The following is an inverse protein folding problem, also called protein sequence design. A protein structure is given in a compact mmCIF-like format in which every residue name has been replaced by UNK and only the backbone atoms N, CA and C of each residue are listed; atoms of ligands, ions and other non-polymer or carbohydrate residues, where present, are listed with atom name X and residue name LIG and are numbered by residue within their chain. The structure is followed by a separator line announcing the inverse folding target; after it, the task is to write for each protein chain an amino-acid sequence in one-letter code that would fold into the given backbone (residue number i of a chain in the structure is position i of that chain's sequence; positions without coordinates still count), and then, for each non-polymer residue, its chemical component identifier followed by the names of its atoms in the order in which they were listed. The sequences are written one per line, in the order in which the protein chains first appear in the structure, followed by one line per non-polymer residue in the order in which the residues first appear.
data_IF_696872864081
#
_entry.id   IF_696872864081
#
_cell.length_a   1.000
_cell.length_b   1.000
_cell.length_c   1.000
_cell.angle_alpha   90.00
_cell.angle_beta   90.00
_cell.angle_gamma   90.00
#
_symmetry.space_group_name_H-M   'P 1'
#
loop_
_entity.id
_entity.type
_entity.pdbx_description
1 polymer ?
#
# COMPACT_ATOMS: atom_id res chain seq x y z
N UNK A 1 -18.93 2.19 -12.81
CA UNK A 1 -17.96 2.75 -12.54
C UNK A 1 -16.22 2.09 -13.31
N UNK A 2 -15.84 2.40 -14.11
CA UNK A 2 -14.52 2.57 -14.08
C UNK A 2 -13.49 3.51 -13.81
N UNK A 3 -12.94 3.34 -12.51
CA UNK A 3 -12.24 4.39 -11.97
C UNK A 3 -11.22 4.72 -13.20
N UNK A 4 -10.85 5.77 -13.65
CA UNK A 4 -9.81 6.40 -14.10
C UNK A 4 -8.53 5.71 -13.62
N UNK A 5 -7.47 5.07 -14.67
CA UNK A 5 -6.52 4.46 -13.94
C UNK A 5 -5.27 5.68 -14.56
N UNK A 6 -4.96 5.95 -12.45
CA UNK A 6 -4.04 7.06 -12.33
C UNK A 6 -2.65 6.54 -12.22
N UNK A 7 -2.15 7.85 -12.58
CA UNK A 7 -0.59 7.70 -12.46
C UNK A 7 -0.46 7.69 -10.95
N UNK A 8 0.52 6.95 -10.43
CA UNK A 8 1.23 7.00 -9.48
C UNK A 8 2.02 6.32 -8.90
N UNK A 9 2.67 7.34 -7.82
CA UNK A 9 4.24 7.01 -7.13
C UNK A 9 4.34 6.41 -5.87
N UNK A 10 4.94 5.30 -5.81
CA UNK A 10 5.09 4.79 -4.49
C UNK A 10 6.84 5.37 -4.27
N UNK A 11 6.83 5.95 -2.74
CA UNK A 11 8.44 5.89 -2.53
C UNK A 11 8.55 4.56 -1.06
N UNK A 12 9.67 3.93 -1.25
CA UNK A 12 10.16 3.22 0.04
C UNK A 12 11.11 3.97 0.28
N UNK A 13 11.11 4.95 1.66
CA UNK A 13 13.00 5.49 1.97
C UNK A 13 13.03 4.55 3.47
N UNK A 14 14.47 4.07 3.01
CA UNK A 14 15.12 3.43 4.46
C UNK A 14 16.34 4.70 4.82
N UNK A 15 15.61 6.03 5.71
CA UNK A 15 16.88 6.39 6.48
C UNK A 15 18.18 6.34 6.54
N UNK A 16 18.35 5.49 7.93
CA UNK A 16 19.48 4.49 8.09
C UNK A 16 20.15 3.88 7.37
N UNK A 17 19.57 4.05 5.86
CA UNK A 17 20.89 3.45 4.87
C UNK A 17 21.45 4.63 3.82
N UNK A 18 20.47 5.60 3.89
CA UNK A 18 20.23 6.87 2.83
C UNK A 18 20.22 6.45 1.78
N UNK A 19 19.05 5.55 1.41
CA UNK A 19 18.58 4.78 0.02
C UNK A 19 17.38 5.31 -0.17
N UNK A 20 16.49 5.44 -1.13
CA UNK A 20 14.76 4.90 -1.18
C UNK A 20 15.22 4.27 -2.68
N UNK A 21 13.85 4.44 -3.02
CA UNK A 21 13.31 3.51 -4.29
C UNK A 21 12.08 4.12 -4.23
N UNK A 22 11.60 4.89 -5.71
CA UNK A 22 10.58 5.35 -6.26
C UNK A 22 9.42 4.28 -7.53
N UNK A 23 8.28 3.86 -7.35
CA UNK A 23 8.39 2.96 -8.15
C UNK A 23 7.00 4.26 -9.21
N UNK A 24 7.04 4.63 -10.18
CA UNK A 24 5.79 5.20 -11.00
C UNK A 24 5.63 4.30 -12.05
N UNK A 25 3.95 4.10 -12.01
CA UNK A 25 2.91 3.73 -12.90
C UNK A 25 1.26 3.52 -12.73
N UNK A 26 1.00 2.69 -13.57
CA UNK A 26 -0.94 3.02 -13.24
C UNK A 26 -0.98 1.83 -11.98
N UNK A 27 -2.16 2.60 -10.98
CA UNK A 27 -2.85 2.28 -10.35
C UNK A 27 -3.95 1.47 -10.79
N UNK A 28 -4.63 0.53 -10.78
CA UNK A 28 -5.75 -0.49 -10.82
C UNK A 28 -5.77 -1.14 -9.53
N UNK A 29 -7.23 -1.18 -9.53
CA UNK A 29 -8.03 -1.91 -8.15
C UNK A 29 -7.89 -2.99 -8.39
N UNK A 30 -7.66 -4.09 -7.05
CA UNK A 30 -7.34 -5.55 -7.38
C UNK A 30 -8.75 -6.16 -7.51
N UNK A 31 -9.11 -7.46 -7.64
CA UNK A 31 -10.28 -7.95 -7.82
C UNK A 31 -11.00 -7.84 -6.43
N UNK A 32 -11.89 -8.75 -6.38
CA UNK A 32 -12.78 -9.08 -4.92
C UNK A 32 -12.14 -10.26 -4.63
N UNK A 33 -11.83 -11.28 -5.44
CA UNK A 33 -11.16 -12.26 -5.41
C UNK A 33 -9.72 -12.09 -4.15
N UNK A 34 -8.80 -11.40 -4.83
CA UNK A 34 -7.78 -11.03 -4.21
C UNK A 34 -7.39 -10.26 -3.23
N UNK A 35 -8.63 -9.60 -3.07
CA UNK A 35 -8.58 -8.40 -1.90
C UNK A 35 -9.18 -9.86 -0.79
N UNK A 36 -10.18 -10.70 -1.01
CA UNK A 36 -11.05 -11.53 0.18
C UNK A 36 -9.40 -12.92 0.00
N UNK A 37 -8.54 -12.79 -0.63
CA UNK A 37 -7.43 -13.82 -0.76
C UNK A 37 -6.70 -13.38 0.49
N UNK A 38 -6.30 -11.97 0.67
CA UNK A 38 -5.47 -11.14 1.12
C UNK A 38 -6.04 -11.13 2.81
N UNK A 39 -7.17 -10.32 2.67
CA UNK A 39 -7.90 -9.98 3.72
C UNK A 39 -7.83 -11.44 4.79
N UNK A 40 -8.73 -12.81 4.43
CA UNK A 40 -8.57 -13.82 5.05
C UNK A 40 -7.27 -14.63 5.77
N UNK A 41 -6.23 -14.24 4.25
CA UNK A 41 -5.05 -14.37 5.27
C UNK A 41 -4.43 -13.82 6.44
N UNK A 42 -4.95 -12.17 7.21
CA UNK A 42 -4.82 -11.50 8.13
C UNK A 42 -5.37 -12.27 9.60
N UNK A 43 -4.55 -12.33 10.51
CA UNK A 43 -5.06 -12.43 11.40
C UNK A 43 -6.06 -12.36 12.18
N UNK A 44 -7.16 -12.53 12.78
CA UNK A 44 -9.01 -12.11 12.98
C UNK A 44 -9.11 -11.37 13.71
N UNK A 45 -7.93 -10.65 15.11
CA UNK A 45 -7.92 -9.30 15.68
C UNK A 45 -7.44 -8.53 14.68
N UNK A 46 -7.09 -8.32 13.45
CA UNK A 46 -6.58 -7.47 12.15
C UNK A 46 -7.87 -7.25 10.92
N UNK A 47 -8.29 -8.49 10.84
CA UNK A 47 -9.53 -8.60 10.01
C UNK A 47 -11.01 -7.80 11.26
N UNK A 48 -11.26 -8.08 12.45
CA UNK A 48 -12.10 -7.46 12.84
C UNK A 48 -11.77 -5.80 12.88
N UNK A 49 -10.31 -5.10 12.84
CA UNK A 49 -9.97 -3.41 13.35
C UNK A 49 -10.26 -3.30 11.95
N UNK A 50 -9.87 -4.12 10.46
CA UNK A 50 -10.67 -3.89 9.64
C UNK A 50 -12.38 -2.81 9.41
N UNK A 51 -12.83 -3.63 10.08
CA UNK A 51 -14.31 -3.79 10.17
C UNK A 51 -14.74 -2.42 11.33
N UNK A 52 -13.79 -1.77 12.42
CA UNK A 52 -14.01 -0.78 13.45
C UNK A 52 -13.08 0.48 12.70
N UNK A 53 -12.40 0.47 11.59
CA UNK A 53 -11.71 1.45 10.96
C UNK A 53 -12.44 1.97 9.84
N UNK A 54 -13.01 3.16 9.63
CA UNK A 54 -13.03 3.65 8.27
C UNK A 54 -11.87 4.74 8.11
N UNK A 55 -11.07 4.19 7.72
CA UNK A 55 -9.63 5.25 7.48
C UNK A 55 -9.93 6.67 6.74
N UNK A 56 -9.42 7.58 7.80
CA UNK A 56 -9.59 9.24 7.81
C UNK A 56 -10.51 9.80 8.47
N UNK A 57 -11.43 8.93 8.47
CA UNK A 57 -12.93 9.52 9.30
C UNK A 57 -12.90 9.90 10.85
N UNK A 58 -13.24 11.16 11.06
CA UNK A 58 -13.57 11.89 12.18
C UNK A 58 -13.69 10.93 13.54
N UNK A 59 -13.28 10.77 14.06
CA UNK A 59 -13.78 10.43 15.66
C UNK A 59 -13.34 10.98 17.23
N UNK A 60 -14.90 10.79 17.72
CA UNK A 60 -14.58 11.71 19.01
C UNK A 60 -13.62 11.24 20.04
N UNK A 61 -13.14 10.31 20.17
CA UNK A 61 -12.05 9.71 21.11
C UNK A 61 -11.24 8.62 20.49
N UNK A 62 -9.96 8.13 21.08
CA UNK A 62 -9.94 6.27 20.97
C UNK A 62 -10.66 5.55 21.63
N UNK A 63 -11.14 5.68 22.75
CA UNK A 63 -12.03 4.69 23.54
C UNK A 63 -13.30 4.46 22.31
N UNK A 64 -13.68 5.12 21.36
CA UNK A 64 -14.73 4.58 21.13
C UNK A 64 -14.45 3.57 19.48
N UNK A 65 -12.92 3.76 19.20
CA UNK A 65 -12.55 2.63 18.59
C UNK A 65 -12.56 1.47 19.19
N UNK A 66 -11.86 1.34 20.15
CA UNK A 66 -11.61 0.27 21.72
C UNK A 66 -12.94 -0.35 21.66
N UNK A 67 -14.52 0.31 22.50
CA UNK A 67 -15.73 -0.38 22.94
C UNK A 67 -16.10 -0.91 20.98
N UNK A 68 -15.72 -0.25 20.16
CA UNK A 68 -16.51 -0.88 18.96
C UNK A 68 -15.69 -2.01 18.42
N UNK A 69 -14.43 -2.20 18.61
CA UNK A 69 -13.39 -3.46 18.52
C UNK A 69 -13.92 -4.34 19.34
N UNK A 70 -14.13 -4.49 20.64
CA UNK A 70 -14.84 -5.78 21.43
C UNK A 70 -16.06 -5.85 21.37
N UNK A 71 -17.13 -4.82 20.80
CA UNK A 71 -18.36 -5.40 20.06
C UNK A 71 -18.14 -6.16 19.58
N UNK A 72 -17.65 -5.60 18.06
CA UNK A 72 -17.12 -6.70 16.63
C UNK A 72 -16.55 -8.00 17.31
N UNK A 73 -15.16 -7.74 18.21
CA UNK A 73 -15.12 -9.28 18.47
C UNK A 73 -15.92 -10.06 19.24
N UNK A 74 -17.16 -10.01 20.02
CA UNK A 74 -17.76 -10.65 20.04
C UNK A 74 -18.57 -11.16 19.22
N UNK A 75 -19.07 -10.16 18.85
CA UNK A 75 -20.33 -10.68 17.36
C UNK A 75 -19.55 -11.90 16.47
N UNK A 76 -18.21 -11.55 16.41
CA UNK A 76 -17.20 -12.82 15.12
C UNK A 76 -16.74 -13.44 16.34
N UNK A 77 -17.08 -13.44 17.25
CA UNK A 77 -16.56 -14.90 18.21
C UNK A 77 -16.27 -16.11 17.54
N UNK A 78 -17.12 -16.64 17.14
CA UNK A 78 -17.39 -17.74 16.22
C UNK A 78 -17.50 -17.35 14.37
N UNK A 79 -16.72 -18.41 14.15
CA UNK A 79 -16.62 -18.15 12.39
C UNK A 79 -15.89 -17.71 11.75
N UNK A 80 -16.02 -17.23 10.75
CA UNK A 80 -15.02 -16.50 9.83
C UNK A 80 -15.69 -14.93 9.98
N UNK A 81 -14.51 -14.03 10.08
CA UNK A 81 -15.09 -12.60 9.68
C UNK A 81 -15.33 -12.26 8.11
N UNK A 82 -16.22 -11.47 7.71
CA UNK A 82 -16.65 -11.24 6.62
C UNK A 82 -15.58 -10.21 5.94
N UNK A 83 -15.74 -10.34 4.22
CA UNK A 83 -15.11 -9.16 4.42
C UNK A 83 -15.83 -7.92 4.07
N UNK A 84 -15.18 -6.63 4.82
CA UNK A 84 -15.99 -4.94 4.57
C UNK A 84 -16.39 -5.12 3.06
N UNK A 85 -16.91 -4.19 2.94
CA UNK A 85 -17.57 -3.93 1.93
C UNK A 85 -16.78 -2.44 1.15
N UNK A 86 -16.49 -2.01 2.11
CA UNK A 86 -15.88 -0.62 1.92
C UNK A 86 -14.14 -0.88 1.67
N UNK A 87 -13.57 -2.42 2.13
CA UNK A 87 -12.06 -2.61 1.79
C UNK A 87 -11.45 -2.81 0.50
N UNK A 88 -10.70 -2.57 0.44
CA UNK A 88 -10.05 -3.34 -1.25
C UNK A 88 -8.59 -2.77 -0.59
N UNK A 89 -7.72 -3.50 -2.26
CA UNK A 89 -6.61 -2.98 -2.46
C UNK A 89 -6.22 -2.30 -4.09
N UNK A 90 -5.34 -1.81 -4.12
CA UNK A 90 -4.61 -1.47 -5.41
C UNK A 90 -3.64 -2.25 -5.74
N UNK A 91 -3.06 -2.26 -6.83
CA UNK A 91 -1.80 -3.14 -7.51
C UNK A 91 -1.51 -1.50 -8.53
N UNK A 92 -0.03 -1.47 -8.37
CA UNK A 92 0.85 -0.58 -9.14
C UNK A 92 1.68 -1.11 -9.93
N UNK A 93 1.20 -0.87 -11.28
CA UNK A 93 1.56 -1.96 -12.82
C UNK A 93 2.82 -0.51 -13.07
N UNK A 94 4.17 -0.77 -12.28
CA UNK A 94 5.44 0.21 -12.47
C UNK A 94 5.96 -0.40 -14.20
N UNK A 95 6.31 1.02 -14.67
CA UNK A 95 6.95 1.13 -15.84
C UNK A 95 8.02 2.01 -15.52
N UNK A 96 8.58 2.60 -14.78
CA UNK A 96 9.42 3.12 -14.01
C UNK A 96 10.19 3.30 -12.81
N UNK A 97 11.49 2.94 -12.34
CA UNK A 97 11.57 2.53 -11.02
C UNK A 97 13.09 3.10 -10.71
N UNK A 98 12.84 4.58 -9.95
CA UNK A 98 14.37 4.78 -8.98
C UNK A 98 14.92 4.55 -8.20
N UNK A 99 16.63 4.29 -8.46
CA UNK A 99 17.45 3.58 -7.47
C UNK A 99 18.34 5.04 -6.89
N UNK A 100 17.84 5.51 -5.39
CA UNK A 100 18.65 6.71 -4.91
C UNK A 100 20.10 6.49 -3.88
N UNK A 101 20.78 6.45 -3.89
CA UNK A 101 22.01 6.41 -2.87
C UNK A 101 22.12 7.70 -2.61
N UNK A 102 22.41 8.14 -0.90
CA UNK A 102 23.26 8.85 -0.75
C UNK A 102 24.66 8.58 -0.65
N UNK A 103 25.32 9.53 -1.51
CA UNK A 103 26.86 10.58 -1.53
C UNK A 103 26.71 11.33 -0.81
N UNK A 104 28.06 11.52 -0.53
CA UNK A 104 28.97 12.99 -0.02
C UNK A 104 29.06 14.27 -0.59
N UNK A 105 29.28 15.14 -0.43
CA UNK A 105 29.01 16.11 -0.96
C UNK A 105 27.82 16.54 -1.87
N UNK A 106 26.31 16.17 -1.68
CA UNK A 106 25.34 15.57 -2.28
C UNK A 106 25.30 15.02 -3.73
N UNK A 107 26.51 14.14 -3.74
CA UNK A 107 26.67 13.83 -5.40
C UNK A 107 26.00 12.15 -4.91
N UNK A 108 24.69 12.46 -4.94
CA UNK A 108 24.05 11.15 -4.94
C UNK A 108 24.11 9.91 -6.05
N UNK A 109 24.19 8.96 -6.03
CA UNK A 109 23.82 8.35 -7.48
C UNK A 109 22.38 7.86 -7.56
N UNK A 110 22.07 8.16 -9.04
CA UNK A 110 20.80 7.73 -8.99
C UNK A 110 20.58 6.82 -10.07
N UNK A 111 19.61 6.26 -10.27
CA UNK A 111 19.44 5.45 -11.44
C UNK A 111 18.39 4.74 -11.84
N UNK A 112 17.99 5.29 -13.07
CA UNK A 112 16.62 5.19 -13.21
C UNK A 112 15.88 4.01 -14.70
N UNK A 113 15.75 2.98 -14.26
CA UNK A 113 15.03 2.08 -14.91
C UNK A 113 13.82 2.11 -15.65
N UNK A 114 13.64 2.23 -16.78
CA UNK A 114 12.53 1.85 -17.79
C UNK A 114 12.76 1.35 -18.29
N UNK A 115 11.05 0.82 -18.44
CA UNK A 115 10.51 -0.63 -19.01
C UNK A 115 10.62 -0.01 -20.67
N UNK A 116 11.16 -1.25 -21.46
CA UNK A 116 11.35 -1.14 -22.44
C UNK A 116 10.91 -2.22 -23.19
N UNK A 117 9.72 -2.38 -23.78
CA UNK A 117 9.49 -3.93 -23.93
C UNK A 117 9.58 -5.08 -22.88
N UNK A 118 10.32 -6.11 -22.64
CA UNK A 118 10.25 -7.23 -22.07
C UNK A 118 11.66 -7.06 -21.49
N UNK A 119 12.32 -5.57 -21.62
CA UNK A 119 13.60 -5.35 -20.87
C UNK A 119 13.33 -4.23 -20.16
N UNK A 120 14.41 -3.18 -19.66
CA UNK A 120 15.05 -2.20 -19.09
C UNK A 120 15.97 -1.43 -19.54
N UNK A 121 15.27 -0.31 -19.81
CA UNK A 121 16.45 0.76 -20.20
C UNK A 121 17.13 1.39 -18.74
N UNK A 122 18.89 1.81 -18.59
CA UNK A 122 19.46 1.81 -17.39
C UNK A 122 20.12 3.14 -17.64
N UNK A 123 19.65 4.15 -16.81
CA UNK A 123 19.95 5.50 -16.35
C UNK A 123 20.63 6.11 -15.87
N UNK A 124 21.75 6.55 -15.36
CA UNK A 124 21.97 7.48 -14.59
C UNK A 124 21.81 8.83 -14.85
N UNK A 125 21.19 9.30 -13.43
CA UNK A 125 20.73 10.39 -13.44
C UNK A 125 22.08 11.48 -12.76
N UNK A 126 21.69 12.59 -12.95
CA UNK A 126 22.59 13.77 -11.77
C UNK A 126 21.49 13.74 -10.65
N UNK A 127 22.23 14.49 -9.66
CA UNK A 127 21.85 14.23 -8.26
C UNK A 127 21.24 15.65 -8.23
#
# INVERSE_FOLDING_TARGET
HSFPTRRSSDLFPWHMLYRQVIFLGQAERLSTLEVLKYFNSRPKDSQIGAWVSQQSSRISARGVLESKFLELKQKFQQGEVPLPSFWGGFRVKFDSVEFWQGGAHRLHDRFLYQRDGNDWKIDRLAP
#
